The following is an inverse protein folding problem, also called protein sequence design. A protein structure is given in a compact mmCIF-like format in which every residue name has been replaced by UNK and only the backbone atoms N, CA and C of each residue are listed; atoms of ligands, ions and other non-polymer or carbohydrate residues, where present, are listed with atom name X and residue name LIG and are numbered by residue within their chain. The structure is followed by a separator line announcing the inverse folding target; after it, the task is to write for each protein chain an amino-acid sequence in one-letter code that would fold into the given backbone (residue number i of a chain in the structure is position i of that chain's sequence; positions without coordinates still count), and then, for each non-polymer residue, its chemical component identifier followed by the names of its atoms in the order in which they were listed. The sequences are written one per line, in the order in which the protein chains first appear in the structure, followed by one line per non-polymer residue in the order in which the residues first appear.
data_IF_393816524120
#
_entry.id   IF_393816524120
#
_cell.length_a   1.000
_cell.length_b   1.000
_cell.length_c   1.000
_cell.angle_alpha   90.00
_cell.angle_beta   90.00
_cell.angle_gamma   90.00
#
_symmetry.space_group_name_H-M   'P 1'
#
loop_
_entity.id
_entity.type
_entity.pdbx_description
1 polymer ?
#
# COMPACT_ATOMS: atom_id res chain seq x y z
N UNK A 1 -16.96 -38.63 44.72
CA UNK A 1 -16.50 -37.15 44.92
C UNK A 1 -15.04 -37.44 43.82
N UNK A 2 -14.20 -38.24 43.92
CA UNK A 2 -12.64 -38.35 43.12
C UNK A 2 -12.67 -38.83 42.05
N UNK A 3 -14.12 -38.94 41.11
CA UNK A 3 -13.91 -39.02 39.94
C UNK A 3 -14.54 -38.10 39.07
N UNK A 4 -15.32 -36.88 40.02
CA UNK A 4 -15.76 -35.57 39.52
C UNK A 4 -14.25 -34.61 39.40
N UNK A 5 -12.86 -34.73 40.55
CA UNK A 5 -12.37 -33.74 40.98
C UNK A 5 -11.43 -34.37 39.62
N UNK A 6 -11.37 -35.43 39.56
CA UNK A 6 -10.49 -35.67 38.02
C UNK A 6 -10.57 -35.44 36.75
N UNK A 7 -12.19 -35.19 36.73
CA UNK A 7 -12.63 -34.88 35.54
C UNK A 7 -12.79 -33.18 35.23
N UNK A 8 -12.86 -32.68 36.50
CA UNK A 8 -12.45 -31.34 36.82
C UNK A 8 -11.08 -30.56 35.81
N UNK A 9 -10.05 -31.63 36.28
CA UNK A 9 -8.63 -31.31 36.75
C UNK A 9 -8.38 -31.35 35.28
N UNK A 10 -8.67 -32.34 34.64
CA UNK A 10 -8.10 -33.00 32.67
C UNK A 10 -9.78 -31.40 32.18
N UNK A 11 -10.64 -30.93 32.41
CA UNK A 11 -10.99 -30.21 31.47
C UNK A 11 -9.75 -28.98 31.51
N UNK A 12 -9.56 -28.37 32.90
CA UNK A 12 -8.91 -27.22 33.10
C UNK A 12 -7.21 -27.55 32.66
N UNK A 13 -7.10 -28.50 32.25
CA UNK A 13 -5.67 -28.75 31.65
C UNK A 13 -5.54 -28.90 30.38
N UNK A 14 -6.74 -29.53 29.81
CA UNK A 14 -7.24 -29.17 28.12
C UNK A 14 -7.35 -27.91 27.87
N UNK A 15 -7.86 -27.22 28.47
CA UNK A 15 -7.83 -25.57 28.19
C UNK A 15 -6.73 -24.56 28.62
N UNK A 16 -5.90 -25.00 29.86
CA UNK A 16 -5.22 -24.37 30.08
C UNK A 16 -3.29 -24.83 28.68
N UNK A 17 -3.33 -25.66 28.12
CA UNK A 17 -2.93 -26.68 26.87
C UNK A 17 -3.08 -25.96 25.76
N UNK A 18 -4.58 -25.93 25.49
CA UNK A 18 -5.29 -25.11 23.99
C UNK A 18 -4.66 -23.28 24.27
N UNK A 19 -4.44 -22.87 25.34
CA UNK A 19 -4.45 -21.21 25.30
C UNK A 19 -3.35 -21.50 25.24
N UNK A 20 -1.96 -21.68 25.42
CA UNK A 20 -0.92 -22.21 25.51
C UNK A 20 -0.68 -22.37 23.98
N UNK A 21 -0.98 -23.33 23.40
CA UNK A 21 -1.02 -23.68 21.96
C UNK A 21 -1.38 -22.39 20.84
N UNK A 22 -2.49 -21.57 21.00
CA UNK A 22 -3.14 -20.56 20.58
C UNK A 22 -2.13 -19.46 21.10
N UNK A 23 -1.43 -18.94 22.05
CA UNK A 23 -0.14 -18.24 22.31
C UNK A 23 0.60 -18.32 21.29
N UNK A 24 1.66 -19.45 21.66
CA UNK A 24 2.37 -20.03 20.82
C UNK A 24 2.71 -19.73 19.27
N UNK A 25 0.98 -19.88 18.67
CA UNK A 25 1.30 -19.97 17.14
C UNK A 25 0.58 -18.55 16.96
N UNK A 26 0.21 -17.51 17.69
CA UNK A 26 0.00 -16.02 17.44
C UNK A 26 1.57 -15.91 17.63
N UNK A 27 2.02 -16.04 18.52
CA UNK A 27 3.62 -15.60 18.67
C UNK A 27 4.37 -15.94 17.18
N UNK A 28 4.40 -16.73 17.15
CA UNK A 28 4.96 -17.50 15.92
C UNK A 28 4.58 -16.68 14.87
N UNK A 29 3.10 -16.52 14.60
CA UNK A 29 2.34 -16.27 13.01
C UNK A 29 2.87 -14.48 13.16
N UNK A 30 3.17 -13.97 14.43
CA UNK A 30 3.76 -12.51 14.41
C UNK A 30 4.90 -12.81 14.04
N UNK A 31 6.13 -13.25 14.78
CA UNK A 31 6.91 -13.41 14.50
C UNK A 31 7.70 -13.72 12.69
N UNK A 32 6.63 -14.85 12.72
CA UNK A 32 7.23 -15.22 10.43
C UNK A 32 6.56 -13.36 9.84
N UNK A 33 5.51 -13.05 10.31
CA UNK A 33 5.58 -11.50 9.51
C UNK A 33 5.97 -10.56 10.02
N UNK A 34 6.79 -10.69 11.05
CA UNK A 34 7.40 -9.83 11.88
C UNK A 34 9.37 -9.60 11.40
N UNK A 35 9.58 -10.72 10.43
CA UNK A 35 10.95 -10.28 9.78
C UNK A 35 10.51 -8.93 8.54
N UNK A 36 10.78 -7.98 9.25
CA UNK A 36 10.72 -7.05 8.18
C UNK A 36 11.25 -6.34 7.68
N UNK A 37 11.53 -6.50 6.45
CA UNK A 37 12.37 -6.68 5.09
C UNK A 37 12.48 -4.91 4.97
N UNK A 38 13.08 -4.28 5.80
CA UNK A 38 13.76 -2.89 5.70
C UNK A 38 13.38 -2.84 4.38
N UNK A 39 12.77 -1.59 3.83
CA UNK A 39 11.98 -1.06 2.55
C UNK A 39 13.85 0.05 2.24
N UNK A 40 13.98 0.77 3.37
CA UNK A 40 15.57 1.49 3.31
C UNK A 40 16.38 0.52 2.48
N UNK A 41 16.84 -0.54 2.48
CA UNK A 41 18.14 -0.96 1.61
C UNK A 41 17.18 -1.54 0.23
N UNK A 42 16.32 -1.07 -0.36
CA UNK A 42 16.06 -0.91 -1.18
C UNK A 42 15.66 0.30 -2.14
N UNK A 43 16.20 1.57 -1.42
CA UNK A 43 15.57 3.25 -1.76
C UNK A 43 16.92 3.35 -2.56
N UNK A 44 18.05 3.30 -2.41
CA UNK A 44 19.19 3.85 -3.32
C UNK A 44 19.73 2.75 -4.58
N UNK A 45 18.90 2.39 -5.54
CA UNK A 45 18.69 1.98 -6.68
C UNK A 45 18.78 2.68 -8.06
N UNK A 46 20.10 2.55 -8.12
CA UNK A 46 20.81 3.13 -9.53
C UNK A 46 20.56 2.57 -10.94
N UNK A 47 20.35 1.37 -10.86
CA UNK A 47 19.63 0.16 -11.78
C UNK A 47 18.61 0.99 -12.56
N UNK A 48 18.48 0.01 -14.02
CA UNK A 48 17.35 0.32 -15.28
C UNK A 48 16.18 0.52 -14.53
N UNK A 49 15.39 1.12 -14.83
CA UNK A 49 13.72 1.38 -14.65
C UNK A 49 12.85 0.37 -15.25
N UNK A 50 12.04 -0.57 -14.53
CA UNK A 50 11.21 -1.19 -15.22
C UNK A 50 9.91 -0.39 -15.51
N UNK A 51 9.53 -0.20 -16.91
CA UNK A 51 7.73 0.35 -17.53
C UNK A 51 6.80 -0.16 -16.88
N UNK A 52 5.90 -0.05 -16.05
CA UNK A 52 4.73 -0.12 -15.34
C UNK A 52 3.47 1.05 -15.96
N UNK A 53 2.21 0.17 -16.08
CA UNK A 53 0.89 0.92 -15.75
C UNK A 53 -0.06 0.61 -15.02
N UNK A 54 -0.05 1.77 -14.12
CA UNK A 54 -1.45 1.66 -12.93
C UNK A 54 -2.60 1.46 -13.71
N UNK A 55 -3.30 0.10 -13.08
CA UNK A 55 -4.53 -0.19 -13.92
C UNK A 55 -5.79 0.91 -12.33
N UNK A 56 -4.80 0.17 -11.62
CA UNK A 56 -6.32 0.50 -10.55
C UNK A 56 -5.64 1.13 -9.07
N UNK A 57 -5.84 1.90 -8.33
CA UNK A 57 -4.95 2.68 -7.50
C UNK A 57 -5.80 3.40 -6.19
N UNK A 58 -6.10 2.89 -4.94
CA UNK A 58 -7.13 4.04 -4.05
C UNK A 58 -7.47 2.51 -3.48
N UNK A 59 -9.05 3.52 -3.04
CA UNK A 59 -10.16 2.13 -2.03
C UNK A 59 -11.07 1.99 -3.35
N UNK A 60 -11.34 0.87 -2.89
CA UNK A 60 -12.26 -0.26 -3.77
C UNK A 60 -14.05 0.42 -3.56
N UNK A 61 -14.38 -0.19 -4.27
CA UNK A 61 -15.80 0.04 -3.91
C UNK A 61 -16.56 -0.54 -2.84
N UNK A 62 -16.05 -1.31 -2.17
CA UNK A 62 -16.95 -2.43 -1.54
C UNK A 62 -16.47 -1.71 -0.03
N UNK A 63 -15.70 -0.60 -0.12
CA UNK A 63 -14.70 0.00 1.17
C UNK A 63 -16.00 0.90 1.04
N UNK A 64 -16.39 1.62 -0.19
CA UNK A 64 -17.18 3.03 -0.24
C UNK A 64 -18.19 3.22 -0.01
N UNK A 65 -18.54 1.43 0.13
CA UNK A 65 -20.11 1.09 0.91
C UNK A 65 -20.00 0.95 2.19
N UNK A 66 -19.18 0.29 3.03
CA UNK A 66 -18.79 -0.11 4.18
C UNK A 66 -18.82 1.27 5.11
N UNK A 67 -17.76 2.57 3.83
CA UNK A 67 -17.18 3.65 4.59
C UNK A 67 -17.70 5.00 3.72
N UNK A 68 -19.14 5.24 3.54
CA UNK A 68 -18.91 6.43 2.51
C UNK A 68 -18.51 7.64 2.58
N UNK A 69 -17.96 8.08 4.27
CA UNK A 69 -16.93 9.28 4.61
C UNK A 69 -15.40 9.14 3.56
N UNK A 70 -15.40 7.82 3.26
CA UNK A 70 -13.84 7.94 2.62
C UNK A 70 -14.00 8.31 0.98
N UNK A 71 -15.54 8.46 0.34
CA UNK A 71 -16.00 9.30 -0.78
C UNK A 71 -15.71 10.35 -0.47
N UNK A 72 -16.53 10.61 -0.17
CA UNK A 72 -16.94 12.01 0.49
C UNK A 72 -16.27 13.44 0.48
N UNK A 73 -14.58 12.82 1.29
CA UNK A 73 -13.61 13.53 1.68
C UNK A 73 -12.35 13.52 0.95
N UNK A 74 -12.82 11.63 -0.70
CA UNK A 74 -11.95 12.01 -0.73
C UNK A 74 -10.45 11.34 -1.06
N UNK A 75 -10.50 10.49 -0.03
CA UNK A 75 -9.59 9.35 0.67
C UNK A 75 -8.71 8.93 -0.18
N UNK A 76 -9.43 8.24 -1.35
CA UNK A 76 -8.69 7.24 -2.11
C UNK A 76 -8.01 7.99 -3.04
N UNK A 77 -8.32 9.23 -3.40
CA UNK A 77 -7.38 10.35 -4.43
C UNK A 77 -6.32 10.15 -3.66
N UNK A 78 -6.15 10.55 -2.49
CA UNK A 78 -5.31 11.21 -1.80
C UNK A 78 -4.41 9.52 -1.52
N UNK A 79 -4.74 7.97 -1.47
CA UNK A 79 -4.05 7.57 -1.50
C UNK A 79 -3.44 6.98 -2.54
N UNK A 80 -4.44 7.52 -3.83
CA UNK A 80 -3.64 6.67 -4.89
C UNK A 80 -2.71 7.97 -5.14
N UNK A 81 -2.48 9.17 -5.16
CA UNK A 81 -1.62 9.81 -5.04
C UNK A 81 -0.03 9.70 -4.52
N UNK A 82 -0.51 9.43 -3.04
CA UNK A 82 0.43 8.90 -2.45
C UNK A 82 1.09 7.70 -2.97
N UNK A 83 0.31 6.90 -3.29
CA UNK A 83 0.94 5.65 -3.62
C UNK A 83 2.10 5.43 -5.36
N UNK A 84 1.43 6.47 -6.09
CA UNK A 84 2.18 6.66 -7.27
C UNK A 84 3.30 7.29 -7.06
N UNK A 85 3.21 8.60 -6.20
CA UNK A 85 4.44 9.26 -5.63
C UNK A 85 5.86 8.45 -4.86
N UNK A 86 4.94 7.14 -4.13
CA UNK A 86 5.59 6.31 -3.28
C UNK A 86 6.46 5.77 -4.07
N UNK A 87 6.10 4.90 -5.52
CA UNK A 87 6.52 4.15 -6.75
C UNK A 87 7.53 4.05 -6.96
N UNK A 88 7.34 5.99 -7.63
CA UNK A 88 8.58 7.20 -8.55
C UNK A 88 9.58 7.11 -7.17
N UNK A 89 9.01 7.28 -5.91
CA UNK A 89 10.71 7.36 -5.44
C UNK A 89 11.69 6.10 -5.25
N UNK A 90 10.83 4.82 -5.48
CA UNK A 90 11.60 3.82 -5.26
C UNK A 90 12.33 3.82 -6.52
N UNK A 91 12.13 4.94 -7.66
CA UNK A 91 13.57 4.56 -8.42
C UNK A 91 13.91 3.68 -9.16
N UNK A 92 12.63 2.55 -9.15
CA UNK A 92 12.78 1.44 -10.00
C UNK A 92 11.89 1.16 -11.22
N UNK A 93 11.09 2.30 -11.03
CA UNK A 93 9.66 1.85 -12.26
C UNK A 93 9.99 3.14 -12.45
N UNK A 94 9.04 3.17 -13.76
CA UNK A 94 8.65 4.40 -14.91
C UNK A 94 7.54 4.15 -15.22
N UNK A 95 6.73 5.31 -15.40
CA UNK A 95 5.37 4.59 -15.45
C UNK A 95 5.17 5.21 -17.27
N UNK A 96 4.18 4.27 -17.46
CA UNK A 96 3.25 4.33 -18.66
C UNK A 96 2.46 4.74 -19.03
N UNK A 97 2.21 5.83 -19.69
CA UNK A 97 1.07 5.93 -20.27
C UNK A 97 -0.39 5.59 -20.22
N UNK A 98 -1.11 5.28 -19.46
CA UNK A 98 -2.60 4.64 -19.43
C UNK A 98 -3.70 5.11 -20.40
N UNK A 99 -3.84 6.39 -20.76
CA UNK A 99 -5.30 7.55 -20.97
C UNK A 99 -4.99 6.66 -22.80
N UNK A 100 -5.91 6.73 -23.15
CA UNK A 100 -6.28 6.60 -24.33
C UNK A 100 -6.61 7.59 -25.53
N UNK A 101 -6.58 8.27 -25.08
CA UNK A 101 -6.71 9.86 -25.61
C UNK A 101 -5.25 10.46 -25.81
N UNK A 102 -4.37 10.16 -24.80
CA UNK A 102 -3.27 10.54 -24.75
C UNK A 102 -2.10 9.47 -25.92
N UNK A 103 -2.71 8.29 -25.72
CA UNK A 103 -2.09 7.67 -26.65
C UNK A 103 -1.76 7.79 -27.84
N UNK A 104 -3.44 8.07 -28.14
CA UNK A 104 -4.05 8.76 -29.98
C UNK A 104 -3.00 9.72 -30.22
N UNK A 105 -3.21 10.90 -29.12
CA UNK A 105 -2.07 11.63 -29.69
C UNK A 105 -1.12 11.56 -29.95
N UNK A 106 0.02 11.15 -29.29
CA UNK A 106 1.23 10.38 -29.21
C UNK A 106 1.45 9.27 -30.46
N UNK A 107 0.31 8.86 -31.37
CA UNK A 107 0.85 8.21 -32.54
C UNK A 107 0.28 9.16 -33.42
N UNK A 108 -0.66 10.07 -33.00
CA UNK A 108 -1.21 11.38 -34.42
C UNK A 108 -0.03 12.24 -34.54
N UNK A 109 1.35 12.36 -33.64
CA UNK A 109 2.42 13.41 -33.65
C UNK A 109 3.46 12.87 -34.16
N UNK A 110 3.50 10.95 -34.10
CA UNK A 110 4.54 10.56 -34.59
C UNK A 110 4.26 9.87 -36.14
N UNK A 111 2.88 9.96 -36.82
CA UNK A 111 2.25 10.10 -37.79
C UNK A 111 2.55 11.42 -38.89
N UNK A 112 2.37 12.49 -38.24
CA UNK A 112 2.83 13.80 -38.79
C UNK A 112 4.44 14.12 -38.87
N UNK A 113 5.38 13.88 -38.12
CA UNK A 113 6.63 14.12 -37.85
C UNK A 113 7.24 12.68 -38.90
N UNK A 114 6.46 11.39 -39.33
CA UNK A 114 6.84 10.92 -40.30
C UNK A 114 6.49 11.19 -41.81
N UNK A 115 5.38 11.77 -41.65
CA UNK A 115 4.91 12.77 -43.05
C UNK A 115 5.55 13.55 -43.25
N UNK A 116 6.77 14.26 -42.91
CA UNK A 116 7.49 15.33 -43.05
C UNK A 116 6.63 16.75 -42.33
N UNK A 117 5.41 16.66 -41.70
CA UNK A 117 4.51 17.81 -41.59
C UNK A 117 4.93 18.70 -40.53
N UNK A 118 6.14 17.76 -39.78
CA UNK A 118 6.52 18.80 -38.10
C UNK A 118 7.88 18.83 -38.51
N UNK A 119 8.33 20.41 -37.96
CA UNK A 119 9.24 20.87 -38.53
C UNK A 119 10.54 20.39 -37.07
N UNK A 120 10.06 19.80 -36.37
CA UNK A 120 10.60 18.47 -35.36
C UNK A 120 10.55 16.88 -35.65
N UNK A 121 11.45 16.66 -35.94
CA UNK A 121 11.66 15.53 -36.49
C UNK A 121 11.61 14.86 -34.99
N UNK A 122 11.14 14.09 -34.90
CA UNK A 122 11.10 12.91 -33.69
C UNK A 122 11.57 11.56 -34.05
N UNK A 123 12.72 11.82 -33.67
CA UNK A 123 14.18 10.47 -34.33
C UNK A 123 13.23 9.02 -33.26
N UNK A 124 12.12 8.92 -34.81
CA UNK A 124 10.96 7.94 -34.35
C UNK A 124 11.52 6.92 -34.55
N UNK A 125 12.26 6.07 -33.82
CA UNK A 125 12.20 4.24 -33.83
C UNK A 125 10.90 4.58 -32.92
N UNK A 126 10.14 5.38 -32.62
CA UNK A 126 9.05 5.55 -31.58
C UNK A 126 8.04 4.18 -31.31
N UNK A 127 9.14 3.52 -30.59
CA UNK A 127 8.72 2.21 -30.04
C UNK A 127 8.13 3.21 -28.61
N UNK A 128 6.46 2.90 -28.00
CA UNK A 128 6.13 3.29 -27.32
C UNK A 128 6.67 2.24 -26.05
N UNK A 129 7.03 2.43 -25.59
CA UNK A 129 7.38 2.06 -24.24
C UNK A 129 6.04 1.08 -23.92
N UNK A 130 5.75 -0.16 -24.30
CA UNK A 130 4.77 -1.17 -23.33
C UNK A 130 5.23 -1.23 -22.04
N UNK A 131 4.15 -1.17 -20.85
CA UNK A 131 4.09 -1.97 -19.48
C UNK A 131 5.37 -3.05 -19.29
N UNK A 132 5.63 -3.27 -18.60
CA UNK A 132 6.08 -4.77 -18.30
C UNK A 132 5.68 -5.33 -17.20
N UNK A 133 5.04 -4.35 -16.39
CA UNK A 133 3.71 -4.90 -15.13
C UNK A 133 2.52 -4.01 -15.53
N UNK A 134 1.49 -4.58 -14.95
CA UNK A 134 0.41 -4.16 -14.75
C UNK A 134 0.53 -4.19 -13.63
N UNK A 135 -0.18 -2.52 -12.61
CA UNK A 135 0.02 -2.54 -11.24
C UNK A 135 -1.46 -2.09 -10.55
N UNK A 136 -2.08 -2.97 -9.58
CA UNK A 136 -3.03 -2.66 -8.56
C UNK A 136 -2.66 -2.34 -7.37
N UNK A 137 -2.91 -1.18 -6.98
CA UNK A 137 -2.89 -1.01 -5.22
C UNK A 137 -4.55 -0.65 -4.80
N UNK A 138 -4.49 -1.71 -3.82
CA UNK A 138 -6.12 -1.72 -3.52
C UNK A 138 -6.02 -1.75 -1.79
N UNK A 139 -7.03 -0.68 -1.43
CA UNK A 139 -7.10 -0.61 -0.19
C UNK A 139 -8.16 -1.70 0.48
N UNK A 140 -7.58 -2.69 1.75
CA UNK A 140 -9.03 -3.54 2.07
C UNK A 140 -8.98 -4.07 3.46
N UNK A 141 -8.62 -2.93 3.81
CA UNK A 141 -8.64 -2.63 5.43
C UNK A 141 -8.31 -1.41 6.06
N UNK A 142 -9.38 -0.46 6.82
CA UNK A 142 -9.28 0.66 7.00
C UNK A 142 -10.30 1.11 8.52
N UNK A 143 -9.55 1.26 9.11
CA UNK A 143 -10.59 1.84 10.60
C UNK A 143 -9.34 3.01 11.19
N UNK A 144 -10.57 3.75 11.80
CA UNK A 144 -10.13 5.41 12.95
C UNK A 144 -11.18 4.55 14.23
N UNK A 145 -10.47 4.25 15.41
CA UNK A 145 -10.54 3.81 17.00
C UNK A 145 -9.91 4.85 17.58
N UNK A 146 -10.80 4.99 18.32
CA UNK A 146 -10.34 6.06 19.60
C UNK A 146 -9.69 4.87 20.75
N UNK A 147 -8.86 4.49 21.19
CA UNK A 147 -8.26 3.51 21.40
C UNK A 147 -7.62 3.40 22.75
N UNK A 148 -7.09 4.90 23.12
CA UNK A 148 -6.33 5.07 24.15
C UNK A 148 -6.57 6.10 25.10
N UNK A 149 -6.54 6.31 25.98
CA UNK A 149 -6.68 7.70 27.00
C UNK A 149 -5.33 7.58 27.76
N UNK A 150 -4.43 8.76 27.15
CA UNK A 150 -2.74 9.02 28.14
C UNK A 150 -3.17 10.44 28.99
N UNK A 151 -2.47 9.54 30.34
CA UNK A 151 -2.37 10.70 31.10
C UNK A 151 -1.29 11.12 31.01
N UNK A 152 -1.12 12.52 30.35
CA UNK A 152 -0.17 13.62 30.28
C UNK A 152 0.06 13.82 31.88
N UNK A 153 0.98 14.79 32.11
CA UNK A 153 1.06 16.11 33.42
C UNK A 153 0.26 17.16 33.07
N UNK A 154 -0.46 17.34 32.32
CA UNK A 154 -1.44 18.55 32.07
C UNK A 154 -2.72 17.92 31.85
N UNK A 155 -2.99 16.65 32.33
CA UNK A 155 -4.47 16.32 31.57
C UNK A 155 -4.35 15.00 30.90
N UNK A 156 -5.39 14.63 30.49
CA UNK A 156 -5.94 13.27 29.76
C UNK A 156 -6.01 13.49 28.90
N UNK A 157 -5.00 13.00 27.26
CA UNK A 157 -6.06 13.28 26.10
C UNK A 157 -6.30 11.60 25.18
N UNK A 158 -7.47 11.82 24.46
CA UNK A 158 -7.58 10.69 23.65
C UNK A 158 -6.60 10.29 22.94
N UNK A 159 -6.17 9.51 22.62
CA UNK A 159 -5.51 8.82 21.01
C UNK A 159 -6.41 8.36 20.37
N UNK A 160 -6.21 8.95 19.32
CA UNK A 160 -6.92 8.10 17.60
C UNK A 160 -6.18 7.79 16.57
N UNK A 161 -6.39 5.94 16.34
CA UNK A 161 -5.30 5.47 15.64
C UNK A 161 -6.15 5.16 14.62
N UNK A 162 -5.73 5.57 13.13
CA UNK A 162 -5.99 5.15 11.95
C UNK A 162 -5.05 3.74 11.91
N UNK A 163 -5.47 2.78 10.71
CA UNK A 163 -5.48 1.88 10.48
C UNK A 163 -5.46 2.24 8.99
N UNK A 164 -4.75 1.45 8.46
CA UNK A 164 -4.68 1.47 6.46
C UNK A 164 -4.18 0.31 6.17
N UNK A 165 -4.71 -0.69 5.21
CA UNK A 165 -4.09 -1.91 4.42
C UNK A 165 -4.53 -1.88 3.34
N UNK A 166 -3.19 -1.96 2.89
CA UNK A 166 -2.74 -1.75 1.65
C UNK A 166 -2.30 -3.19 0.92
N UNK A 167 -3.24 -3.62 -0.61
CA UNK A 167 -2.71 -5.26 -1.34
C UNK A 167 -1.86 -4.09 -2.58
N UNK A 168 -0.56 -4.54 -2.98
CA UNK A 168 0.08 -3.91 -3.82
C UNK A 168 0.68 -4.98 -4.61
N UNK A 169 -0.16 -5.43 -5.82
CA UNK A 169 0.23 -6.55 -6.90
C UNK A 169 0.87 -6.06 -8.58
N UNK A 170 1.71 -6.55 -8.62
CA UNK A 170 2.39 -6.42 -10.39
C UNK A 170 2.22 -7.98 -10.54
N UNK A 171 1.53 -7.45 -12.00
CA UNK A 171 1.24 -8.45 -13.12
C UNK A 171 1.79 -8.36 -14.33
N UNK A 172 2.36 -9.29 -14.50
CA UNK A 172 3.49 -9.15 -15.80
C UNK A 172 2.71 -9.78 -16.70
N UNK A 173 2.72 -8.59 -17.48
CA UNK A 173 2.00 -8.48 -18.72
C UNK A 173 2.12 -9.42 -19.70
N UNK A 174 3.26 -10.07 -19.81
CA UNK A 174 3.37 -11.18 -20.86
C UNK A 174 3.16 -12.74 -20.54
N UNK A 175 3.07 -12.89 -19.37
CA UNK A 175 3.44 -14.11 -18.68
C UNK A 175 2.13 -14.47 -17.94
N UNK A 176 1.66 -13.07 -17.56
CA UNK A 176 0.47 -13.11 -16.23
C UNK A 176 1.04 -13.41 -14.40
N UNK A 177 2.05 -13.74 -14.91
CA UNK A 177 2.54 -14.17 -13.36
C UNK A 177 2.51 -12.75 -12.38
N UNK A 178 2.27 -13.23 -11.24
CA UNK A 178 1.64 -11.83 -10.18
C UNK A 178 2.67 -11.95 -8.75
N UNK A 179 3.13 -10.81 -8.74
CA UNK A 179 4.37 -10.73 -7.49
C UNK A 179 2.85 -10.06 -6.25
N UNK A 180 3.01 -9.85 -5.79
CA UNK A 180 2.00 -9.39 -4.56
C UNK A 180 2.31 -9.15 -3.38
N UNK A 181 2.56 -8.11 -3.01
CA UNK A 181 2.83 -7.63 -1.37
C UNK A 181 1.42 -7.40 -0.35
N UNK A 182 1.12 -7.35 0.77
CA UNK A 182 0.40 -6.73 1.49
C UNK A 182 1.31 -6.08 2.87
N UNK A 183 0.28 -4.70 3.08
CA UNK A 183 1.14 -4.11 4.32
C UNK A 183 -0.21 -3.51 4.93
N UNK A 184 -0.05 -3.46 6.35
CA UNK A 184 -0.36 -2.59 7.25
C UNK A 184 0.05 -1.45 8.15
N UNK A 185 -0.54 -0.16 7.80
CA UNK A 185 -0.03 0.97 8.68
C UNK A 185 -0.90 0.99 9.28
N UNK A 186 -0.41 2.10 10.56
CA UNK A 186 -1.17 2.87 11.49
C UNK A 186 -0.33 4.35 11.80
N UNK A 187 -1.50 5.03 12.06
CA UNK A 187 -1.21 6.05 12.66
C UNK A 187 -1.45 6.36 13.87
N UNK A 188 -0.81 7.43 15.03
CA UNK A 188 -1.62 7.63 16.26
C UNK A 188 -1.49 9.34 16.20
N UNK A 189 -2.90 9.81 16.50
CA UNK A 189 -2.60 11.35 16.71
C UNK A 189 -3.84 11.57 17.82
N UNK A 190 -3.81 12.54 18.40
CA UNK A 190 -4.80 13.41 19.60
C UNK A 190 -5.90 13.91 18.98
N UNK A 191 -7.05 13.29 19.57
CA UNK A 191 -8.48 13.87 19.39
C UNK A 191 -8.21 15.43 18.60
N UNK A 192 -7.68 15.92 19.33
CA UNK A 192 -7.86 17.51 19.28
C UNK A 192 -6.92 17.66 17.14
N UNK A 193 -6.23 16.96 16.82
CA UNK A 193 -5.67 17.14 15.55
C UNK A 193 -6.42 15.66 15.00
N UNK A 194 -7.03 15.13 15.30
CA UNK A 194 -8.19 14.36 14.23
C UNK A 194 -9.02 15.03 13.47
N UNK A 195 -9.59 15.91 13.70
CA UNK A 195 -10.33 16.81 13.02
C UNK A 195 -9.49 17.41 11.60
N UNK A 196 -8.36 17.40 11.32
CA UNK A 196 -7.14 17.61 9.98
C UNK A 196 -7.39 16.88 9.16
N UNK A 197 -7.58 15.62 10.00
CA UNK A 197 -7.78 14.11 9.15
C UNK A 197 -8.99 14.13 8.06
N UNK A 198 -10.35 14.81 8.44
CA UNK A 198 -11.07 14.99 7.26
C UNK A 198 -11.12 16.12 6.43
N UNK A 199 -10.29 17.54 6.86
CA UNK A 199 -10.08 18.63 5.80
C UNK A 199 -8.88 18.22 5.15
N UNK A 200 -8.02 17.35 5.47
CA UNK A 200 -7.04 16.93 4.93
C UNK A 200 -7.36 15.66 3.63
N UNK A 201 -8.27 15.43 3.41
CA UNK A 201 -8.99 14.42 2.64
C UNK A 201 -9.70 15.51 1.11
N UNK A 202 -9.63 16.38 1.15
CA UNK A 202 -9.89 17.76 0.29
C UNK A 202 -8.81 18.40 -0.17
N UNK A 203 -7.92 18.44 0.61
CA UNK A 203 -6.54 19.34 0.70
C UNK A 203 -5.46 18.34 0.12
N UNK A 204 -4.62 18.46 -0.90
CA UNK A 204 -3.74 17.59 -1.19
C UNK A 204 -2.45 17.38 -0.44
N UNK A 205 -2.32 18.49 0.45
CA UNK A 205 -1.25 19.05 0.53
C UNK A 205 -1.83 18.89 2.07
N UNK A 206 -2.75 19.44 2.83
CA UNK A 206 -3.19 18.79 4.44
C UNK A 206 -3.29 17.14 4.59
N UNK A 207 -3.39 16.43 3.09
CA UNK A 207 -3.71 15.00 3.79
C UNK A 207 -2.17 14.46 3.40
N UNK A 208 -1.15 14.99 2.72
CA UNK A 208 0.48 14.52 3.34
C UNK A 208 0.44 15.19 4.33
N UNK A 209 0.22 15.28 5.19
CA UNK A 209 0.53 15.52 6.93
C UNK A 209 -0.57 14.93 7.74
N UNK A 210 -1.06 13.93 7.28
CA UNK A 210 -2.12 13.87 7.85
C UNK A 210 -2.26 12.41 8.44
N UNK A 211 -2.88 11.84 9.24
CA UNK A 211 -2.38 10.52 10.07
C UNK A 211 -2.97 9.05 9.03
N UNK A 212 -3.86 9.64 7.76
CA UNK A 212 -4.29 8.39 6.40
C UNK A 212 -2.92 8.63 5.90
N UNK A 213 -2.06 9.73 5.82
CA UNK A 213 -1.21 9.53 4.73
C UNK A 213 0.02 8.81 5.62
N UNK A 214 -0.02 8.93 6.66
CA UNK A 214 1.15 8.36 7.38
C UNK A 214 1.12 6.63 7.10
N UNK A 215 -0.41 6.43 7.97
CA UNK A 215 -0.56 5.26 7.54
C UNK A 215 -0.45 4.28 6.65
N UNK A 216 -0.95 5.06 5.34
CA UNK A 216 -0.27 4.99 4.03
C UNK A 216 1.07 4.37 3.54
N UNK A 217 1.67 5.39 4.02
CA UNK A 217 3.56 5.37 3.59
C UNK A 217 4.12 3.96 4.26
N UNK A 218 3.42 3.65 5.77
CA UNK A 218 3.58 3.00 6.00
C UNK A 218 3.44 1.55 5.75
N UNK A 219 2.35 1.54 4.91
CA UNK A 219 1.34 0.32 4.38
C UNK A 219 1.90 0.05 3.08
N UNK A 220 2.64 0.71 2.63
CA UNK A 220 3.32 0.45 1.16
C UNK A 220 4.42 0.56 1.58
N UNK A 221 5.44 0.55 2.65
CA UNK A 221 6.67 -0.10 3.06
C UNK A 221 6.79 -1.13 3.20
N UNK A 222 5.48 -1.94 3.91
CA UNK A 222 5.25 -3.23 4.06
C UNK A 222 5.75 -4.34 2.88
N UNK A 223 4.31 -3.66 1.81
CA UNK A 223 3.45 -4.26 1.05
C UNK A 223 4.86 -4.00 -0.34
N UNK A 224 5.32 -3.25 -0.73
CA UNK A 224 6.30 -2.53 -1.44
C UNK A 224 8.11 -3.37 -1.12
N UNK A 225 8.49 -3.45 0.08
CA UNK A 225 9.34 -4.43 0.76
C UNK A 225 9.22 -5.62 0.26
N UNK A 226 8.39 -6.37 0.53
CA UNK A 226 8.16 -7.84 -0.02
C UNK A 226 7.56 -8.00 -1.31
N UNK A 227 7.62 -7.31 -2.16
CA UNK A 227 7.17 -7.59 -3.38
C UNK A 227 8.54 -7.31 -4.21
N UNK A 228 10.07 -6.54 -3.62
CA UNK A 228 10.66 -5.85 -3.97
C UNK A 228 12.25 -7.04 -3.42
N UNK A 229 12.15 -7.48 -2.10
CA UNK A 229 12.43 -9.06 -1.91
C UNK A 229 12.43 -9.65 -3.16
N UNK A 230 11.16 -10.18 -3.26
CA UNK A 230 10.52 -11.50 -4.40
C UNK A 230 11.57 -11.32 -5.68
N UNK A 231 11.02 -10.09 -6.00
CA UNK A 231 11.48 -9.77 -7.25
C UNK A 231 13.25 -9.70 -6.94
N UNK A 232 13.81 -9.22 -6.59
CA UNK A 232 15.73 -9.64 -6.17
C UNK A 232 15.82 -10.59 -6.17
N UNK A 233 15.31 -11.81 -5.35
CA UNK A 233 15.13 -13.01 -5.28
C UNK A 233 15.17 -14.17 -7.11
N UNK A 234 14.03 -13.44 -7.94
CA UNK A 234 13.96 -13.71 -8.97
C UNK A 234 15.46 -13.59 -10.21
N UNK A 235 15.55 -12.30 -9.88
CA UNK A 235 17.19 -11.61 -10.81
C UNK A 235 16.29 -10.87 -11.47
N UNK A 236 15.15 -10.30 -11.15
CA UNK A 236 14.08 -9.24 -11.62
C UNK A 236 15.40 -7.50 -11.58
N UNK A 237 15.70 -7.51 -10.45
CA UNK A 237 16.01 -6.18 -10.14
C UNK A 237 17.34 -6.92 -8.84
N UNK A 238 18.72 -6.17 -9.29
CA UNK A 238 19.94 -6.09 -8.60
C UNK A 238 19.32 -5.43 -7.23
N UNK A 239 19.85 -6.08 -6.13
CA UNK A 239 20.10 -4.85 -4.51
C UNK A 239 20.87 -3.85 -4.93
#
# INVERSE_FOLDING_TARGET
MKQLLILFVTILYTNLLQAQLAKTSTEQYKASFEKAIDISSFMDYEGPQIPIQILKCGINDEMYEMYPELKEKRVGLGVANISMEYLENLNRFKFTEDKTEIKNRMVKQFQASQAGISENKLDGRGKINLAKYFVTIECYDYSISEDETISLKDGTKQLVVTRIGLQVRFTDAETGVVFSGSGLGDAKTTKETAGITSDAALDPVKFNQSTISIATKKALDIACARILDRMVKKGIFTK
#
